data_IF_084926831437
#
_entry.id   IF_084926831437
#
_cell.length_a   1.000
_cell.length_b   1.000
_cell.length_c   1.000
_cell.angle_alpha   90.00
_cell.angle_beta   90.00
_cell.angle_gamma   90.00
#
_symmetry.space_group_name_H-M   'P 1'
#
loop_
_entity.id
_entity.type
_entity.pdbx_description
1 polymer ?
#
# COMPACT_ATOMS: atom_id res chain seq x y z
N UNK A 1 50.51 -11.30 -46.59
CA UNK A 1 50.01 -11.40 -44.98
C UNK A 1 48.52 -10.65 -45.44
N UNK A 2 47.12 -12.04 -45.23
CA UNK A 2 46.41 -12.06 -44.33
C UNK A 2 45.93 -11.05 -43.50
N UNK A 3 44.01 -10.91 -43.46
CA UNK A 3 43.24 -12.45 -43.37
C UNK A 3 42.07 -11.55 -43.01
N UNK A 4 40.69 -12.20 -43.64
CA UNK A 4 39.34 -12.70 -42.68
C UNK A 4 38.38 -10.98 -42.37
N UNK A 5 37.52 -10.91 -43.04
CA UNK A 5 35.91 -11.84 -42.56
C UNK A 5 35.68 -11.40 -41.20
N UNK A 6 34.57 -10.45 -40.58
CA UNK A 6 33.52 -11.29 -40.46
C UNK A 6 32.18 -10.26 -40.39
N UNK A 7 31.53 -10.05 -40.79
CA UNK A 7 29.70 -10.22 -41.41
C UNK A 7 29.81 -10.45 -39.52
N UNK A 8 27.91 -9.69 -39.72
CA UNK A 8 26.81 -9.51 -39.09
C UNK A 8 26.41 -10.19 -37.29
N UNK A 9 26.36 -9.24 -36.44
CA UNK A 9 25.16 -9.82 -35.74
C UNK A 9 24.24 -8.36 -35.43
N UNK A 10 23.60 -7.57 -36.50
CA UNK A 10 22.02 -7.10 -35.91
C UNK A 10 21.25 -8.17 -35.56
N UNK A 11 21.28 -8.59 -34.48
CA UNK A 11 19.91 -9.08 -33.68
C UNK A 11 19.91 -9.27 -32.06
N UNK A 12 19.31 -8.38 -31.50
CA UNK A 12 18.63 -8.30 -30.10
C UNK A 12 18.13 -7.12 -30.35
N UNK A 13 16.95 -6.52 -30.84
CA UNK A 13 15.87 -6.08 -30.35
C UNK A 13 14.83 -6.55 -29.87
N UNK A 14 14.60 -7.74 -30.13
CA UNK A 14 13.48 -8.74 -29.47
C UNK A 14 13.56 -8.82 -28.29
N UNK A 15 13.99 -8.09 -27.09
CA UNK A 15 13.10 -8.16 -25.84
C UNK A 15 12.30 -7.70 -25.90
N UNK A 16 11.33 -8.86 -26.76
CA UNK A 16 9.79 -8.14 -25.86
C UNK A 16 10.02 -7.68 -24.99
N UNK A 17 9.29 -5.42 -24.78
CA UNK A 17 8.68 -5.36 -23.45
C UNK A 17 8.22 -6.16 -22.11
N UNK A 18 8.59 -6.77 -21.95
CA UNK A 18 7.84 -6.90 -20.49
C UNK A 18 7.58 -5.37 -20.05
N UNK A 19 6.67 -4.74 -20.65
CA UNK A 19 5.84 -3.27 -20.44
C UNK A 19 5.52 -4.33 -19.06
N UNK A 20 5.92 -4.54 -17.75
CA UNK A 20 5.63 -4.43 -16.48
C UNK A 20 5.05 -3.18 -16.39
N UNK A 21 3.59 -3.20 -16.07
CA UNK A 21 2.60 -2.12 -16.20
C UNK A 21 3.22 -1.45 -14.88
N UNK A 22 3.60 -0.30 -14.99
CA UNK A 22 4.22 0.56 -14.14
C UNK A 22 2.46 0.62 -12.67
N UNK A 23 3.56 0.45 -11.76
CA UNK A 23 2.19 0.78 -10.54
C UNK A 23 2.06 2.41 -10.37
N UNK A 24 0.31 2.13 -10.17
CA UNK A 24 -0.10 3.79 -10.24
C UNK A 24 0.07 4.27 -9.19
N UNK A 25 0.83 5.04 -9.39
CA UNK A 25 1.45 6.18 -8.18
C UNK A 25 -0.06 7.07 -7.65
N UNK A 26 -0.03 6.89 -6.08
CA UNK A 26 -0.58 8.30 -5.64
C UNK A 26 0.65 9.26 -4.86
N UNK A 27 0.13 10.61 -4.86
CA UNK A 27 0.36 11.90 -4.48
C UNK A 27 -0.32 12.35 -3.24
N UNK A 28 -0.19 12.40 -2.41
CA UNK A 28 -0.41 13.37 -1.31
C UNK A 28 0.35 14.11 0.07
N UNK A 29 0.15 15.57 0.33
CA UNK A 29 0.58 15.71 1.79
C UNK A 29 0.72 14.98 2.79
N UNK A 30 2.13 14.87 3.68
CA UNK A 30 1.84 14.30 4.73
C UNK A 30 1.35 15.01 5.81
N UNK A 31 1.39 14.43 7.27
CA UNK A 31 1.27 15.01 8.38
C UNK A 31 2.21 16.30 8.44
N UNK A 32 3.44 16.86 7.58
CA UNK A 32 4.25 17.89 7.74
C UNK A 32 4.34 18.64 6.31
N UNK A 33 3.20 18.60 5.47
CA UNK A 33 3.15 19.40 4.35
C UNK A 33 3.55 19.14 3.49
N UNK A 34 4.73 17.59 3.59
CA UNK A 34 5.62 16.99 2.49
C UNK A 34 4.92 16.29 0.94
N UNK A 35 5.10 16.72 0.01
CA UNK A 35 4.56 15.77 -0.95
C UNK A 35 5.44 14.53 -0.73
N UNK A 36 4.58 13.41 -0.81
CA UNK A 36 4.84 11.57 -1.38
C UNK A 36 4.41 11.44 -2.37
N UNK A 37 5.12 10.46 -2.86
CA UNK A 37 5.00 9.81 -4.39
C UNK A 37 4.66 8.52 -4.04
N UNK A 38 3.65 7.47 -4.17
CA UNK A 38 4.01 6.00 -3.71
C UNK A 38 3.25 5.42 -4.60
N UNK A 39 3.15 4.08 -4.04
CA UNK A 39 2.28 2.96 -5.26
C UNK A 39 0.85 3.09 -4.42
N UNK A 40 -0.17 2.67 -5.05
CA UNK A 40 -1.49 3.06 -4.73
C UNK A 40 -1.16 1.26 -3.68
N UNK A 41 -1.16 0.14 -4.36
CA UNK A 41 -1.05 -0.88 -3.39
C UNK A 41 -0.47 -0.15 -2.28
N UNK A 42 0.85 0.04 -2.03
CA UNK A 42 1.88 0.15 -1.24
C UNK A 42 1.30 1.76 -0.14
N UNK A 43 0.54 2.39 -0.22
CA UNK A 43 -0.58 3.52 0.43
C UNK A 43 -1.66 2.38 1.20
N UNK A 44 -2.64 1.35 0.53
CA UNK A 44 -3.52 0.57 0.96
C UNK A 44 -2.62 -0.26 2.20
N UNK A 45 -1.26 -1.32 1.63
CA UNK A 45 -0.94 -2.11 2.29
C UNK A 45 -0.23 -1.08 3.61
N UNK A 46 -0.07 -0.24 3.43
CA UNK A 46 0.68 0.79 4.56
C UNK A 46 -0.86 1.24 5.90
N UNK A 47 -1.92 1.13 5.51
CA UNK A 47 -3.08 1.31 6.05
C UNK A 47 -3.03 0.53 7.07
N UNK A 48 -3.54 -1.10 6.06
CA UNK A 48 -3.41 -2.16 6.43
C UNK A 48 -3.05 -2.44 7.77
N UNK A 49 -1.52 -2.43 7.39
CA UNK A 49 -0.79 -2.93 8.68
C UNK A 49 -0.45 -1.65 10.13
N UNK A 50 -0.65 -0.50 9.94
CA UNK A 50 -1.37 0.38 10.72
C UNK A 50 -2.30 0.30 11.40
N UNK A 51 -3.13 0.03 11.00
CA UNK A 51 -5.02 -0.19 11.31
C UNK A 51 -4.97 -1.81 12.36
N UNK A 52 -4.47 -2.70 11.85
CA UNK A 52 -3.92 -3.69 11.93
C UNK A 52 -3.44 -3.49 14.10
N UNK A 53 -2.24 -3.21 14.04
CA UNK A 53 -2.04 -2.40 15.20
C UNK A 53 -2.74 -1.95 16.01
N UNK A 54 -3.70 -0.85 15.41
CA UNK A 54 -3.74 0.18 16.40
C UNK A 54 -5.45 -0.32 16.47
N UNK A 55 -6.47 -1.70 16.06
CA UNK A 55 -7.13 -2.44 16.27
C UNK A 55 -6.60 -3.35 17.29
N UNK A 56 -5.50 -3.69 17.75
CA UNK A 56 -5.20 -4.66 18.63
C UNK A 56 -5.17 -3.31 20.15
N UNK A 57 -4.56 -2.08 19.87
CA UNK A 57 -4.57 -1.14 20.92
C UNK A 57 -5.99 -0.79 21.47
N UNK A 58 -7.02 -0.48 20.53
CA UNK A 58 -8.54 -0.48 20.63
C UNK A 58 -8.89 -1.48 21.36
N UNK A 59 -8.64 -2.45 21.10
CA UNK A 59 -8.75 -3.94 21.76
C UNK A 59 -8.82 -3.90 23.00
N UNK A 60 -7.52 -3.28 23.79
CA UNK A 60 -6.99 -3.34 25.06
C UNK A 60 -7.22 -2.37 25.98
N UNK A 61 -8.37 -0.93 25.24
CA UNK A 61 -8.95 -0.14 25.64
C UNK A 61 -10.63 0.04 25.28
N UNK A 62 -10.83 -0.93 25.33
CA UNK A 62 -12.35 -1.58 25.20
C UNK A 62 -12.88 -0.83 24.42
N UNK A 63 -12.18 -0.18 23.34
CA UNK A 63 -12.99 1.02 22.12
C UNK A 63 -14.36 0.35 21.07
N UNK A 64 -15.49 0.74 20.84
CA UNK A 64 -16.67 0.09 21.09
C UNK A 64 -16.39 -0.29 19.20
N UNK A 65 -15.47 0.68 18.51
CA UNK A 65 -15.65 0.54 16.98
C UNK A 65 -14.11 -0.70 16.84
N UNK A 66 -13.95 -1.70 17.27
CA UNK A 66 -12.74 -2.26 17.23
C UNK A 66 -13.36 -2.70 16.21
N UNK A 67 -14.38 -3.61 15.81
CA UNK A 67 -15.33 -4.41 14.52
C UNK A 67 -14.87 -3.44 13.13
N UNK A 68 -15.26 -2.85 13.56
CA UNK A 68 -15.62 -1.77 12.34
C UNK A 68 -13.46 -1.72 11.58
N UNK A 69 -12.62 -1.32 12.76
CA UNK A 69 -11.58 -1.07 12.23
C UNK A 69 -10.97 -2.66 11.78
N UNK A 70 -11.45 -3.86 12.30
CA UNK A 70 -10.88 -4.75 11.53
C UNK A 70 -11.23 -5.11 10.12
N UNK A 71 -12.55 -4.93 10.18
CA UNK A 71 -13.42 -4.51 9.00
C UNK A 71 -12.47 -3.83 7.76
N UNK A 72 -12.40 -2.85 8.30
CA UNK A 72 -11.39 -1.70 7.40
C UNK A 72 -9.98 -2.06 7.28
N UNK A 73 -9.61 -2.86 7.93
CA UNK A 73 -7.68 -3.54 7.78
C UNK A 73 -8.02 -4.42 7.05
N UNK A 74 -9.03 -5.28 6.78
CA UNK A 74 -9.01 -6.44 5.98
C UNK A 74 -9.48 -5.60 4.73
N UNK A 75 -10.70 -4.71 4.54
CA UNK A 75 -10.49 -3.90 3.03
C UNK A 75 -9.30 -3.77 2.70
N UNK A 76 -8.90 -2.81 3.43
CA UNK A 76 -7.46 -2.50 2.77
C UNK A 76 -6.22 -3.11 2.07
N UNK A 77 -6.45 -4.33 2.99
CA UNK A 77 -5.16 -5.41 2.57
C UNK A 77 -5.85 -5.91 1.30
N UNK A 78 -7.03 -6.23 0.94
CA UNK A 78 -8.02 -6.37 -0.36
C UNK A 78 -7.48 -5.69 -1.04
N UNK A 79 -6.98 -4.43 -0.92
CA UNK A 79 -7.22 -3.40 -2.21
C UNK A 79 -5.68 -3.33 -2.39
N UNK A 80 -5.03 -3.66 -1.22
CA UNK A 80 -3.42 -3.49 -1.55
C UNK A 80 -3.40 -4.77 -2.70
N UNK A 81 -3.77 -6.39 -2.30
CA UNK A 81 -3.40 -6.93 -2.94
C UNK A 81 -3.99 -6.87 -4.66
N UNK A 82 -5.33 -6.60 -4.06
CA UNK A 82 -6.16 -6.56 -5.89
C UNK A 82 -5.70 -5.54 -6.90
N UNK A 83 -4.70 -4.17 -6.38
CA UNK A 83 -4.55 -3.11 -7.39
C UNK A 83 -2.97 -3.79 -7.59
N UNK A 84 -2.17 -4.64 -6.64
CA UNK A 84 -1.30 -5.24 -7.42
C UNK A 84 -1.50 -6.58 -8.65
N UNK A 85 -2.58 -7.29 -8.46
CA UNK A 85 -2.62 -8.04 -9.81
C UNK A 85 -3.43 -7.46 -10.44
N UNK A 86 -4.38 -6.21 -10.60
CA UNK A 86 -4.25 -5.68 -11.85
C UNK A 86 -3.33 -4.88 -12.74
N UNK A 87 -2.67 -3.76 -11.43
CA UNK A 87 -1.18 -3.47 -12.32
C UNK A 87 -0.21 -4.18 -12.53
N UNK A 88 0.56 -5.43 -12.20
CA UNK A 88 1.13 -6.13 -12.62
C UNK A 88 1.25 -7.40 -13.53
N UNK A 89 -0.16 -7.45 -13.23
CA UNK A 89 -0.34 -9.07 -13.90
C UNK A 89 -0.12 -10.20 -13.01
N UNK A 90 0.36 -10.10 -11.64
CA UNK A 90 1.06 -11.55 -11.02
C UNK A 90 -0.44 -12.30 -10.59
N UNK A 91 0.30 -13.33 -10.14
CA UNK A 91 -1.32 -14.43 -9.08
C UNK A 91 -1.52 -13.59 -7.90
N UNK A 92 -2.18 -13.86 -6.81
CA UNK A 92 -2.50 -13.56 -5.67
C UNK A 92 -1.56 -13.82 -4.69
N UNK A 93 -0.59 -15.22 -4.46
CA UNK A 93 0.21 -15.42 -3.60
C UNK A 93 1.34 -14.36 -4.10
N UNK A 94 1.74 -13.92 -4.85
CA UNK A 94 3.01 -12.85 -5.04
C UNK A 94 2.56 -11.53 -4.78
N UNK A 95 1.31 -11.17 -5.15
CA UNK A 95 0.59 -9.84 -5.07
C UNK A 95 0.58 -9.92 -3.05
N UNK A 96 0.30 -10.63 -2.70
CA UNK A 96 0.15 -10.94 -1.23
C UNK A 96 1.52 -10.68 -0.36
N UNK A 97 2.50 -11.66 -1.11
CA UNK A 97 3.70 -11.30 -0.11
C UNK A 97 4.24 -9.60 -0.70
N UNK A 98 4.53 -9.71 -1.71
CA UNK A 98 4.80 -8.13 -1.78
C UNK A 98 4.43 -6.83 -0.84
N UNK A 99 2.40 -6.85 -1.01
CA UNK A 99 1.54 -5.96 -0.14
C UNK A 99 2.31 -6.05 1.84
N UNK A 100 2.31 -7.84 2.06
CA UNK A 100 2.97 -8.09 3.23
C UNK A 100 4.17 -7.43 3.81
N UNK A 101 5.25 -6.82 3.07
CA UNK A 101 5.88 -6.67 3.37
C UNK A 101 6.58 -4.52 3.90
N UNK A 102 5.42 -4.44 2.68
CA UNK A 102 5.00 -3.08 3.28
C UNK A 102 4.07 -2.89 4.59
N UNK A 103 2.89 -3.85 4.52
CA UNK A 103 1.98 -3.46 5.68
C UNK A 103 2.64 -3.88 7.03
N UNK A 104 3.66 -4.72 7.26
CA UNK A 104 4.99 -4.93 8.37
C UNK A 104 5.31 -4.28 8.62
N UNK A 105 6.38 -3.56 7.72
CA UNK A 105 6.94 -2.04 7.81
C UNK A 105 6.47 -1.21 8.76
N UNK A 106 4.82 -0.92 7.86
CA UNK A 106 3.94 -0.13 8.66
C UNK A 106 3.52 -0.24 10.19
N UNK A 107 2.83 -1.83 10.25
CA UNK A 107 2.72 -2.10 11.48
C UNK A 107 4.12 -2.01 12.50
N UNK A 108 5.46 -2.43 12.04
CA UNK A 108 6.42 -1.93 13.23
C UNK A 108 6.51 -0.46 13.40
N UNK A 109 6.56 0.58 12.44
CA UNK A 109 6.21 1.72 12.76
C UNK A 109 5.26 1.93 13.81
N UNK A 110 4.04 1.77 13.90
CA UNK A 110 3.37 2.10 14.33
C UNK A 110 3.05 1.53 15.88
N UNK A 111 3.66 0.07 15.91
CA UNK A 111 3.92 -0.20 17.36
C UNK A 111 5.17 0.59 18.27
N UNK A 112 5.89 0.81 17.66
CA UNK A 112 6.65 2.19 18.03
C UNK A 112 6.40 3.42 18.50
N UNK A 113 5.23 3.74 17.61
CA UNK A 113 4.24 5.14 17.61
C UNK A 113 3.52 4.91 19.15
N UNK A 114 2.65 3.61 19.11
CA UNK A 114 2.34 3.81 20.16
C UNK A 114 3.06 3.84 21.80
N UNK A 115 4.25 3.06 21.88
CA UNK A 115 5.15 3.42 22.76
C UNK A 115 5.28 4.51 23.27
N UNK A 116 5.58 5.52 21.77
CA UNK A 116 5.94 6.80 21.93
C UNK A 116 4.31 8.02 22.67
N UNK A 117 3.68 7.86 21.55
CA UNK A 117 2.33 8.61 21.91
C UNK A 117 1.61 7.97 23.34
N UNK A 118 1.49 6.69 24.12
CA UNK A 118 0.76 6.45 24.78
C UNK A 118 2.11 6.88 26.44
N UNK A 119 3.60 7.42 26.19
CA UNK A 119 4.13 7.56 27.09
C UNK A 119 3.96 9.23 26.77
N UNK A 120 3.62 10.15 26.20
CA UNK A 120 3.45 11.14 25.65
C UNK A 120 1.81 11.72 26.13
N UNK A 121 1.12 10.54 26.63
CA UNK A 121 -1.00 10.94 26.84
C UNK A 121 -1.72 11.49 26.13
N UNK A 122 -0.67 10.96 24.55
CA UNK A 122 -1.21 11.51 23.26
C UNK A 122 -1.98 10.50 22.16
N UNK A 123 -1.93 8.91 22.68
CA UNK A 123 -2.48 8.04 21.89
C UNK A 123 -4.08 8.41 21.48
N UNK A 124 -4.64 8.65 21.71
CA UNK A 124 -6.27 8.83 21.58
C UNK A 124 -5.48 9.84 20.67
N UNK A 125 -5.23 10.73 20.30
CA UNK A 125 -5.30 11.93 19.31
C UNK A 125 -4.56 11.41 17.99
N UNK A 126 -3.40 10.34 18.21
CA UNK A 126 -2.57 9.81 17.19
C UNK A 126 -3.58 8.91 16.39
N UNK A 127 -4.27 8.02 17.46
CA UNK A 127 -5.20 6.92 16.99
C UNK A 127 -6.57 7.78 15.63
N UNK A 128 -6.92 8.77 16.39
CA UNK A 128 -7.89 9.89 15.79
C UNK A 128 -7.34 10.07 14.07
N UNK A 129 -6.14 10.83 14.48
CA UNK A 129 -5.42 11.12 13.04
C UNK A 129 -4.97 10.34 12.06
N UNK A 130 -4.60 8.67 12.85
CA UNK A 130 -4.10 7.97 11.63
C UNK A 130 -5.27 7.48 11.18
N UNK A 131 -6.41 7.29 11.87
CA UNK A 131 -7.81 6.49 11.06
C UNK A 131 -8.33 7.99 9.96
N UNK A 132 -8.03 9.08 10.18
CA UNK A 132 -8.53 10.23 9.52
C UNK A 132 -7.60 9.92 8.04
N UNK A 133 -6.32 9.97 8.36
CA UNK A 133 -5.58 9.65 7.14
C UNK A 133 -5.61 7.91 6.47
N UNK A 134 -5.96 7.45 7.00
CA UNK A 134 -6.29 5.96 6.39
C UNK A 134 -7.76 5.96 5.45
N UNK A 135 -8.97 6.94 6.15
CA UNK A 135 -10.25 6.99 5.54
C UNK A 135 -10.08 8.25 4.10
N UNK A 136 -9.14 9.18 4.40
CA UNK A 136 -8.85 9.67 3.10
C UNK A 136 -7.70 8.78 2.41
N UNK A 137 -7.18 8.41 2.38
CA UNK A 137 -6.86 7.54 1.56
C UNK A 137 -7.65 6.44 0.57
N UNK A 138 -8.51 5.70 1.93
CA UNK A 138 -9.36 4.72 0.85
C UNK A 138 -10.43 5.84 0.12
N UNK A 139 -10.67 7.15 0.32
CA UNK A 139 -11.64 7.92 -0.57
C UNK A 139 -10.92 8.07 -1.92
N UNK A 140 -9.73 8.65 -1.67
CA UNK A 140 -8.92 9.42 -2.96
C UNK A 140 -8.40 7.73 -3.86
N UNK A 141 -8.63 6.52 -2.92
CA UNK A 141 -8.34 5.14 -3.87
C UNK A 141 -9.77 4.91 -4.04
N UNK A 142 -11.16 4.98 -4.25
CA UNK A 142 -12.39 5.13 -4.70
C UNK A 142 -12.46 5.99 -5.39
N UNK A 143 -12.07 7.44 -5.49
CA UNK A 143 -12.23 7.89 -6.73
C UNK A 143 -11.15 7.97 -7.56
N UNK A 144 -10.37 7.20 -7.95
CA UNK A 144 -8.83 6.60 -8.20
C UNK A 144 -10.01 5.57 -9.49
N UNK A 145 -10.28 4.56 -8.63
CA UNK A 145 -10.43 3.35 -8.86
C UNK A 145 -11.83 2.77 -9.07
N UNK A 146 -13.23 4.12 -9.35
CA UNK A 146 -14.67 3.72 -8.88
C UNK A 146 -14.99 2.04 -9.48
N UNK A 147 -14.20 1.28 -10.25
CA UNK A 147 -14.32 0.23 -11.02
C UNK A 147 -14.03 -1.13 -10.04
N UNK A 148 -13.39 -0.83 -8.90
CA UNK A 148 -12.86 -1.52 -7.89
C UNK A 148 -14.15 -1.99 -6.48
N UNK A 149 -15.31 -0.79 -6.68
CA UNK A 149 -16.47 -0.67 -5.84
C UNK A 149 -17.45 -0.70 -6.33
N UNK A 150 -17.58 -1.87 -7.33
CA UNK A 150 -19.31 -2.25 -8.21
C UNK A 150 -19.14 -1.00 -9.14
N UNK A 151 -18.78 0.27 -9.14
CA UNK A 151 -19.30 1.28 -9.86
C UNK A 151 -19.27 0.76 -11.64
N UNK A 152 -20.20 0.54 -12.24
CA UNK A 152 -20.59 0.48 -13.68
C UNK A 152 -20.20 1.84 -14.21
N UNK A 153 -18.66 1.75 -15.14
CA UNK A 153 -18.88 2.80 -15.85
C UNK A 153 -19.62 2.39 -17.03
#
# INVERSE_FOLDING_TARGET
MRQRLIAAVALLAASAGVTVADDRMHTYADATGKTITTEWWQTMASCAGRLKVLSGWAVTQSKPEVKALEERTTMFWLLSVHRLKKDRGINEDDAARLALGSAQSMAQIQEQGINVYSAAGKMDAEYQQKLAVCEDHLNAYAAAFPEDFGGKQ
#
